data_IF_676761779833
#
_entry.id   IF_676761779833
#
_cell.length_a   1.000
_cell.length_b   1.000
_cell.length_c   1.000
_cell.angle_alpha   90.00
_cell.angle_beta   90.00
_cell.angle_gamma   90.00
#
_symmetry.space_group_name_H-M   'P 1'
#
loop_
_entity.id
_entity.type
_entity.pdbx_description
1 polymer ?
#
# COMPACT_ATOMS: atom_id res chain seq x y z
N UNK A 1 26.97 4.02 -24.77
CA UNK A 1 26.23 4.73 -23.39
C UNK A 1 26.51 3.90 -22.25
N UNK A 2 26.93 4.61 -21.08
CA UNK A 2 27.35 3.96 -19.97
C UNK A 2 26.16 4.50 -19.40
N UNK A 3 25.85 3.37 -18.49
CA UNK A 3 25.32 3.19 -16.83
C UNK A 3 25.01 4.37 -15.94
N UNK A 4 24.55 5.10 -15.23
CA UNK A 4 24.43 5.60 -14.43
C UNK A 4 24.25 5.49 -13.38
N UNK A 5 24.61 5.64 -12.19
CA UNK A 5 24.21 5.24 -10.95
C UNK A 5 23.64 6.73 -10.59
N UNK A 6 22.50 7.16 -10.36
CA UNK A 6 22.41 8.69 -9.46
C UNK A 6 22.20 8.68 -7.95
N UNK A 7 21.61 6.91 -7.32
CA UNK A 7 21.78 6.78 -6.11
C UNK A 7 22.15 5.30 -5.42
N UNK A 8 22.21 5.24 -4.45
CA UNK A 8 21.78 3.99 -3.51
C UNK A 8 20.82 4.06 -2.77
N UNK A 9 20.07 3.26 -2.74
CA UNK A 9 18.96 2.81 -1.67
C UNK A 9 19.45 1.95 -0.53
N UNK A 10 18.98 2.33 0.59
CA UNK A 10 19.05 1.62 1.75
C UNK A 10 18.86 0.12 1.72
N UNK A 11 19.58 -0.95 1.65
CA UNK A 11 18.73 -2.43 2.36
C UNK A 11 17.52 -2.18 3.07
N UNK A 12 16.41 -2.72 2.35
CA UNK A 12 15.03 -3.24 2.67
C UNK A 12 14.43 -3.39 4.29
N UNK A 13 15.96 -4.29 4.83
CA UNK A 13 16.05 -4.68 6.52
C UNK A 13 16.55 -3.04 7.07
N UNK A 14 17.10 -2.13 6.28
CA UNK A 14 18.00 -1.29 7.29
C UNK A 14 16.42 -0.03 7.47
N UNK A 15 15.85 -0.24 6.55
CA UNK A 15 14.63 0.73 6.11
C UNK A 15 13.54 0.75 6.85
N UNK A 16 13.00 -0.67 6.90
CA UNK A 16 12.08 -1.60 7.94
C UNK A 16 12.41 -1.54 9.37
N UNK A 17 13.74 -1.28 9.84
CA UNK A 17 14.36 -1.40 10.89
C UNK A 17 14.13 0.45 11.08
N UNK A 18 14.54 1.44 10.39
CA UNK A 18 14.09 3.15 10.76
C UNK A 18 12.62 3.02 11.18
N UNK A 19 12.16 2.92 10.05
CA UNK A 19 10.30 3.22 10.34
C UNK A 19 9.73 1.65 10.21
N UNK A 20 9.83 1.25 11.72
CA UNK A 20 9.47 -0.28 11.81
C UNK A 20 7.69 -0.20 11.72
N UNK A 21 6.72 -1.29 11.16
CA UNK A 21 5.37 -1.17 11.79
C UNK A 21 5.69 -1.51 13.64
N UNK A 22 4.72 -0.58 14.01
CA UNK A 22 4.52 -1.47 15.49
C UNK A 22 3.74 -2.86 15.93
N UNK A 23 3.89 -3.03 16.39
CA UNK A 23 3.72 -4.67 17.10
C UNK A 23 2.29 -4.42 16.78
N UNK A 24 1.77 -4.03 17.50
CA UNK A 24 -0.01 -3.93 17.59
C UNK A 24 -0.57 -3.80 16.23
N UNK A 25 -0.14 -3.20 15.32
CA UNK A 25 -0.98 -2.94 14.36
C UNK A 25 -0.28 -4.16 13.32
N UNK A 26 1.13 -4.71 13.52
CA UNK A 26 0.96 -6.14 13.06
C UNK A 26 0.21 -7.24 13.42
N UNK A 27 0.31 -6.88 14.75
CA UNK A 27 -0.84 -8.01 14.77
C UNK A 27 -2.40 -7.74 13.94
N UNK A 28 -2.96 -6.77 13.39
CA UNK A 28 -3.80 -5.67 13.19
C UNK A 28 -4.10 -6.60 11.53
N UNK A 29 -2.86 -6.48 11.44
CA UNK A 29 -2.44 -6.88 9.73
C UNK A 29 -2.83 -8.73 9.65
N UNK A 30 -2.16 -8.93 10.33
CA UNK A 30 -1.72 -10.75 10.75
C UNK A 30 -3.22 -11.41 10.71
N UNK A 31 -4.32 -10.70 11.61
CA UNK A 31 -5.54 -11.05 11.23
C UNK A 31 -6.44 -10.83 10.56
N UNK A 32 -5.85 -9.62 9.84
CA UNK A 32 -7.15 -9.01 8.72
C UNK A 32 -6.39 -10.32 7.42
N UNK A 33 -4.98 -10.70 7.31
CA UNK A 33 -4.72 -11.31 6.29
C UNK A 33 -5.25 -12.90 6.73
N UNK A 34 -5.21 -13.43 7.67
CA UNK A 34 -5.93 -14.95 7.90
C UNK A 34 -7.59 -14.68 7.50
N UNK A 35 -8.30 -13.78 7.85
CA UNK A 35 -9.52 -13.44 7.59
C UNK A 35 -9.81 -13.53 5.97
N UNK A 36 -8.88 -13.06 5.26
CA UNK A 36 -8.55 -12.86 3.60
C UNK A 36 -8.45 -14.19 3.14
N UNK A 37 -7.50 -14.86 3.83
CA UNK A 37 -7.47 -16.30 3.27
C UNK A 37 -8.30 -17.29 3.34
N UNK A 38 -9.04 -17.08 4.33
CA UNK A 38 -10.11 -17.93 4.43
C UNK A 38 -11.40 -17.76 3.73
N UNK A 39 -11.34 -16.42 3.45
CA UNK A 39 -11.64 -16.30 2.11
C UNK A 39 -12.16 -16.81 1.13
N UNK A 40 -10.35 -16.79 0.51
CA UNK A 40 -10.10 -17.17 -1.21
C UNK A 40 -10.05 -19.04 -0.39
N UNK A 41 -9.73 -19.56 0.67
CA UNK A 41 -9.76 -21.01 0.67
C UNK A 41 -11.03 -21.26 0.63
N UNK A 42 -12.65 -20.75 0.40
CA UNK A 42 -14.26 -20.58 0.37
C UNK A 42 -14.60 -21.27 2.16
N UNK A 43 -13.62 -20.99 3.10
CA UNK A 43 -14.13 -20.64 4.23
C UNK A 43 -15.17 -19.75 4.49
N UNK A 44 -15.19 -18.91 4.27
CA UNK A 44 -15.91 -17.75 4.89
C UNK A 44 -16.92 -17.26 2.84
N UNK A 45 -18.27 -16.52 3.65
CA UNK A 45 -18.84 -16.54 2.25
C UNK A 45 -18.39 -14.91 2.11
N UNK A 46 -18.11 -14.10 2.28
CA UNK A 46 -17.70 -12.52 2.62
C UNK A 46 -16.86 -12.47 1.07
N UNK A 47 -17.75 -11.11 0.32
CA UNK A 47 -16.47 -10.58 -0.53
C UNK A 47 -15.58 -9.75 -0.28
N UNK A 48 -14.38 -9.98 -1.16
CA UNK A 48 -13.05 -9.29 -1.06
C UNK A 48 -13.80 -7.94 -1.90
N UNK A 49 -13.61 -6.58 -1.46
CA UNK A 49 -14.03 -5.23 -1.97
C UNK A 49 -12.66 -4.96 -2.19
N UNK A 50 -11.57 -4.47 -2.95
CA UNK A 50 -10.68 -4.14 -2.94
C UNK A 50 -10.68 -2.39 -3.70
N UNK A 51 -10.80 -1.01 -2.68
CA UNK A 51 -11.59 0.44 -3.41
C UNK A 51 -10.36 1.01 -3.13
N UNK A 52 -10.68 2.12 -3.66
CA UNK A 52 -9.59 3.67 -3.30
C UNK A 52 -9.38 4.79 -4.31
N UNK A 53 -9.04 5.57 -4.49
CA UNK A 53 -9.00 6.68 -5.33
C UNK A 53 -7.85 6.48 -6.35
N UNK A 54 -7.86 6.98 -7.57
CA UNK A 54 -7.21 6.65 -8.87
C UNK A 54 -5.59 6.94 -8.53
N UNK A 55 -5.44 7.82 -7.82
CA UNK A 55 -3.83 7.98 -7.50
C UNK A 55 -3.60 8.49 -6.05
N UNK A 56 -2.49 8.18 -5.44
CA UNK A 56 -1.92 9.09 -3.99
C UNK A 56 -1.11 9.84 -4.19
N UNK A 57 -1.60 10.95 -4.02
CA UNK A 57 -0.38 12.29 -4.05
C UNK A 57 -0.68 13.22 -3.25
N UNK A 58 -1.11 13.02 -2.19
CA UNK A 58 -1.74 13.43 -0.39
C UNK A 58 -1.87 12.65 0.79
N UNK A 59 -1.14 12.60 1.94
CA UNK A 59 -1.29 11.42 2.95
C UNK A 59 -2.75 11.78 3.18
N UNK A 60 -3.05 13.04 3.69
CA UNK A 60 -3.93 13.46 4.50
C UNK A 60 -5.36 12.69 3.90
N UNK A 61 -5.40 13.47 2.66
CA UNK A 61 -6.08 13.10 1.77
C UNK A 61 -6.07 11.50 1.60
N UNK A 62 -5.26 10.57 1.08
CA UNK A 62 -5.69 9.07 1.23
C UNK A 62 -5.78 9.11 2.63
N UNK A 63 -5.64 9.35 3.89
CA UNK A 63 -5.88 8.78 5.20
C UNK A 63 -7.03 9.48 5.56
N UNK A 64 -8.19 10.33 5.34
CA UNK A 64 -9.74 10.24 5.10
C UNK A 64 -9.83 9.47 4.51
N UNK A 65 -10.12 9.62 3.23
CA UNK A 65 -10.61 8.23 2.46
C UNK A 65 -10.64 7.08 3.00
N UNK A 66 -9.76 6.92 3.45
CA UNK A 66 -9.22 5.36 4.59
C UNK A 66 -10.19 5.61 5.53
N UNK A 67 -10.16 6.49 6.47
CA UNK A 67 -11.04 6.76 7.58
C UNK A 67 -12.23 6.65 7.07
N UNK A 68 -12.86 7.15 5.95
CA UNK A 68 -14.74 6.93 5.38
C UNK A 68 -14.82 5.95 5.39
N UNK A 69 -13.93 4.97 3.92
CA UNK A 69 -14.14 3.50 4.36
C UNK A 69 -14.30 2.61 5.67
N UNK A 70 -13.22 3.06 6.43
CA UNK A 70 -13.63 2.31 7.67
C UNK A 70 -15.11 2.43 8.27
N UNK A 71 -15.65 3.82 8.48
CA UNK A 71 -16.83 4.09 8.83
C UNK A 71 -17.97 2.82 7.77
N UNK A 72 -17.89 2.52 6.61
CA UNK A 72 -18.63 2.07 5.65
C UNK A 72 -17.91 0.66 5.75
N UNK A 73 -17.34 0.02 6.51
CA UNK A 73 -16.55 -1.40 7.03
C UNK A 73 -17.07 -1.55 8.32
N UNK A 74 -17.26 -0.85 9.08
CA UNK A 74 -18.21 -0.86 10.13
C UNK A 74 -19.76 -1.63 10.03
N UNK A 75 -20.69 -0.70 9.07
CA UNK A 75 -21.61 -1.33 8.45
C UNK A 75 -22.22 -2.48 7.83
N UNK A 76 -20.69 -3.18 7.07
CA UNK A 76 -20.75 -4.31 5.66
C UNK A 76 -20.14 -5.37 6.36
N UNK A 77 -19.03 -5.07 7.38
CA UNK A 77 -17.63 -6.32 7.77
C UNK A 77 -18.49 -7.77 7.93
N UNK A 78 -19.89 -7.93 7.88
CA UNK A 78 -20.49 -9.05 7.64
C UNK A 78 -20.49 -10.11 6.73
N UNK A 79 -20.61 -9.08 5.44
CA UNK A 79 -20.91 -9.60 4.36
C UNK A 79 -19.30 -9.16 3.66
N UNK A 80 -18.66 -8.12 3.62
CA UNK A 80 -17.71 -7.50 3.05
C UNK A 80 -16.41 -7.60 3.59
N UNK A 81 -15.20 -7.76 2.72
CA UNK A 81 -13.89 -7.52 3.48
C UNK A 81 -13.60 -6.09 2.60
N UNK A 82 -13.48 -5.04 3.18
CA UNK A 82 -12.95 -3.83 2.96
C UNK A 82 -11.28 -4.02 2.58
N UNK A 83 -10.99 -3.30 1.48
CA UNK A 83 -8.96 -3.45 1.57
C UNK A 83 -9.57 -2.15 0.76
N UNK A 84 -9.16 -1.15 1.48
CA UNK A 84 -8.23 0.20 1.04
C UNK A 84 -7.25 -0.05 -0.28
N UNK A 85 -7.46 0.61 -1.50
CA UNK A 85 -6.57 0.46 -2.77
C UNK A 85 -5.94 2.10 -2.49
N UNK A 86 -4.86 2.18 -2.53
CA UNK A 86 -4.28 2.88 -2.00
C UNK A 86 -2.40 3.43 -2.91
N UNK A 87 -3.22 3.30 -4.19
CA UNK A 87 -2.10 3.70 -5.31
C UNK A 87 -1.17 4.68 -5.90
N UNK A 88 -0.05 4.26 -5.71
CA UNK A 88 0.89 5.27 -4.92
C UNK A 88 2.44 5.18 -6.25
N UNK A 89 2.30 4.56 -7.32
CA UNK A 89 2.46 4.54 -8.70
C UNK A 89 1.62 5.51 -9.62
N UNK A 90 1.81 6.57 -10.91
CA UNK A 90 1.25 6.54 -11.67
C UNK A 90 2.13 6.48 -12.45
N UNK A 91 1.86 5.29 -13.27
CA UNK A 91 2.64 5.33 -14.78
C UNK A 91 2.28 6.41 -16.21
N UNK A 92 3.06 7.05 -16.78
CA UNK A 92 3.20 7.89 -17.56
C UNK A 92 3.36 7.41 -18.73
N UNK A 93 2.82 7.37 -20.00
CA UNK A 93 3.25 6.98 -20.95
C UNK A 93 4.10 8.20 -21.91
N UNK A 94 3.52 9.47 -21.64
CA UNK A 94 4.00 10.44 -22.32
C UNK A 94 5.50 10.89 -21.43
N UNK A 95 5.89 10.02 -20.57
CA UNK A 95 7.02 9.96 -19.25
C UNK A 95 7.14 12.07 -18.60
N UNK A 96 5.36 12.43 -19.00
CA UNK A 96 5.46 13.83 -18.03
C UNK A 96 4.41 14.02 -17.44
N UNK A 97 4.33 14.50 -16.43
CA UNK A 97 3.56 15.19 -15.41
C UNK A 97 3.86 14.05 -13.92
N UNK A 98 3.09 14.09 -13.06
CA UNK A 98 2.89 13.94 -11.64
C UNK A 98 3.48 12.40 -11.84
N UNK A 99 4.53 11.46 -11.07
CA UNK A 99 4.80 9.84 -11.41
C UNK A 99 4.40 9.35 -10.15
N UNK A 100 3.49 9.52 -9.10
CA UNK A 100 2.79 9.29 -7.63
C UNK A 100 3.66 9.69 -6.74
N UNK A 101 3.21 8.85 -5.57
CA UNK A 101 3.99 9.32 -4.35
C UNK A 101 5.12 8.51 -4.29
N UNK A 102 5.43 7.05 -5.21
CA UNK A 102 7.02 6.86 -4.92
C UNK A 102 7.63 7.59 -5.45
N UNK A 103 7.60 7.83 -6.36
CA UNK A 103 8.79 8.83 -7.11
C UNK A 103 8.85 10.27 -6.83
N UNK A 104 7.45 10.82 -6.52
CA UNK A 104 7.56 12.37 -6.42
C UNK A 104 6.51 12.60 -4.76
N UNK A 105 7.61 12.11 -4.11
CA UNK A 105 6.12 12.41 -2.70
C UNK A 105 5.79 13.19 -2.15
N UNK A 106 6.46 14.39 -2.56
CA UNK A 106 6.82 16.29 -2.86
C UNK A 106 6.17 16.42 -4.29
N UNK A 107 4.91 17.04 -4.65
CA UNK A 107 4.86 17.35 -6.37
C UNK A 107 5.69 18.38 -6.92
N UNK A 108 5.52 19.22 -5.59
CA UNK A 108 7.19 20.82 -6.10
C UNK A 108 7.95 20.36 -6.07
N UNK A 109 8.64 19.42 -5.47
CA UNK A 109 10.20 18.79 -5.56
C UNK A 109 10.33 17.74 -6.88
N UNK A 110 11.78 18.29 -6.85
CA UNK A 110 12.44 16.70 -7.94
C UNK A 110 12.30 15.51 -7.22
N UNK A 111 11.96 14.79 -8.23
CA UNK A 111 11.50 12.73 -7.38
C UNK A 111 13.08 12.91 -6.76
N UNK A 112 12.38 11.98 -6.17
CA UNK A 112 13.40 11.30 -5.08
C UNK A 112 12.81 9.80 -4.32
N UNK A 113 13.35 8.84 -4.89
CA UNK A 113 12.55 7.53 -5.07
C UNK A 113 12.59 7.45 -3.30
N UNK A 114 14.14 7.02 -2.82
CA UNK A 114 13.63 6.84 -0.82
C UNK A 114 13.14 7.84 -0.22
N UNK A 115 12.44 8.95 -0.55
CA UNK A 115 11.77 9.58 0.54
C UNK A 115 10.34 9.11 -0.43
N UNK A 116 10.23 8.73 -1.33
CA UNK A 116 8.81 8.44 -2.12
C UNK A 116 8.65 6.98 -1.17
N UNK A 117 9.70 6.12 -0.84
CA UNK A 117 9.18 4.76 -0.12
C UNK A 117 9.34 5.44 1.36
N UNK A 118 9.98 5.83 1.88
CA UNK A 118 9.48 6.51 3.52
C UNK A 118 7.96 7.15 3.53
N UNK A 119 8.06 8.09 2.54
CA UNK A 119 6.45 8.54 2.54
C UNK A 119 4.96 7.40 2.77
N UNK A 120 5.70 6.54 1.47
CA UNK A 120 4.68 5.31 1.53
C UNK A 120 4.06 4.73 2.75
N UNK A 121 5.63 3.99 3.49
CA UNK A 121 5.49 3.50 4.81
C UNK A 121 4.73 4.34 5.70
N UNK A 122 5.03 5.53 6.24
CA UNK A 122 4.08 6.45 7.02
C UNK A 122 2.79 6.74 6.71
N UNK A 123 2.59 6.34 5.27
CA UNK A 123 0.98 6.80 5.06
C UNK A 123 0.39 4.96 5.33
N UNK A 124 0.85 4.24 4.80
CA UNK A 124 -0.11 3.28 4.96
C UNK A 124 0.08 2.72 6.69
N UNK A 125 1.34 2.95 7.26
CA UNK A 125 1.26 3.05 8.90
C UNK A 125 0.57 3.58 9.32
N UNK A 126 0.21 4.95 9.26
CA UNK A 126 -0.95 5.78 9.45
C UNK A 126 -2.07 4.99 9.29
N UNK A 127 -3.37 4.75 7.71
CA UNK A 127 -3.76 4.19 7.70
C UNK A 127 -4.57 2.95 8.36
N UNK A 128 -3.31 2.23 8.91
CA UNK A 128 -4.19 0.96 9.72
C UNK A 128 -3.85 0.90 11.26
N UNK A 129 -3.18 2.27 11.48
CA UNK A 129 -3.22 2.72 12.99
C UNK A 129 -4.90 3.67 13.16
N UNK A 130 -4.81 4.59 12.23
CA UNK A 130 -6.27 5.33 12.38
C UNK A 130 -7.54 4.88 12.15
N UNK A 131 -7.18 3.67 11.22
CA UNK A 131 -8.82 2.77 11.06
C UNK A 131 -8.31 0.93 11.34
N UNK A 132 -7.59 0.46 11.53
CA UNK A 132 -7.36 -0.86 11.36
C UNK A 132 -7.70 -1.79 10.10
N UNK A 133 -7.57 -0.63 9.08
CA UNK A 133 -7.54 -1.37 7.54
C UNK A 133 -6.36 -1.15 6.51
N UNK A 134 -5.93 -3.06 6.53
CA UNK A 134 -4.94 -3.10 5.79
C UNK A 134 -5.33 -2.44 4.13
N UNK A 135 -4.60 -1.87 3.78
CA UNK A 135 -4.28 -1.45 2.63
C UNK A 135 -3.64 -2.40 1.26
N UNK A 136 -4.18 -2.34 0.29
CA UNK A 136 -3.58 -2.99 -1.14
C UNK A 136 -2.82 -2.03 -1.78
N UNK A 137 -1.81 -1.68 -2.79
CA UNK A 137 -1.18 -0.76 -3.28
C UNK A 137 -0.94 -1.80 -4.63
N UNK A 138 -1.06 -0.63 -5.71
CA UNK A 138 -0.44 -1.52 -6.97
C UNK A 138 0.72 -1.36 -7.21
N UNK A 139 1.59 -2.58 -7.22
CA UNK A 139 3.26 -2.59 -7.36
C UNK A 139 3.61 -3.12 -8.68
N UNK A 140 4.13 -1.48 -9.49
CA UNK A 140 4.71 -1.47 -10.78
C UNK A 140 5.96 -1.79 -10.89
N UNK A 141 6.76 -1.91 -9.93
CA UNK A 141 7.83 -2.53 -9.82
C UNK A 141 8.09 -3.25 -8.65
N UNK A 142 8.17 -4.58 -9.16
CA UNK A 142 8.25 -5.82 -8.20
C UNK A 142 9.31 -5.44 -6.90
N UNK A 143 10.65 -4.76 -7.66
CA UNK A 143 11.81 -4.84 -6.35
C UNK A 143 11.31 -3.57 -5.36
N UNK A 144 10.30 -3.09 -5.31
CA UNK A 144 10.07 -2.25 -3.90
C UNK A 144 9.38 -2.67 -3.13
N UNK A 145 8.52 -4.02 -3.43
CA UNK A 145 7.67 -4.67 -2.77
C UNK A 145 8.53 -5.27 -1.54
N UNK A 146 9.83 -5.62 -1.49
CA UNK A 146 11.18 -5.71 -0.38
C UNK A 146 10.49 -4.79 0.81
N UNK A 147 10.10 -3.07 0.52
CA UNK A 147 10.91 -2.69 1.42
C UNK A 147 8.86 -1.84 1.90
N UNK A 148 8.16 -3.29 1.48
CA UNK A 148 6.75 -2.33 2.22
C UNK A 148 5.55 -3.52 2.26
N UNK A 149 6.32 -4.69 2.16
CA UNK A 149 6.22 -6.56 2.46
C UNK A 149 5.13 -6.85 3.73
N UNK A 150 6.18 -6.31 4.65
CA UNK A 150 5.52 -6.02 6.24
C UNK A 150 3.73 -5.56 6.19
N UNK A 151 3.82 -4.03 5.95
CA UNK A 151 2.81 -3.12 5.80
C UNK A 151 1.84 -3.89 5.08
N UNK A 152 2.38 -4.07 3.46
CA UNK A 152 1.20 -4.05 2.51
C UNK A 152 0.53 -5.76 2.92
N UNK A 153 -0.55 -6.38 1.91
CA UNK A 153 -0.84 -7.77 2.28
C UNK A 153 -0.14 -8.31 1.64
N UNK A 154 -0.04 -9.35 1.82
CA UNK A 154 1.40 -10.25 0.71
C UNK A 154 0.23 -10.53 -0.52
N UNK A 155 1.71 -10.38 -1.74
CA UNK A 155 1.39 -10.46 -2.63
C UNK A 155 0.86 -11.79 -3.17
N UNK A 156 0.94 -13.13 -2.78
CA UNK A 156 0.49 -14.67 -2.97
C UNK A 156 -0.92 -14.92 -3.57
N UNK A 157 -1.69 -13.93 -3.12
CA UNK A 157 -3.04 -13.63 -3.92
C UNK A 157 -3.43 -12.77 -5.11
N UNK A 158 -2.61 -11.57 -5.18
CA UNK A 158 -3.24 -10.56 -6.24
C UNK A 158 -2.88 -10.78 -7.54
N UNK A 159 -1.57 -12.25 -7.21
CA UNK A 159 -0.65 -12.63 -9.04
C UNK A 159 -1.69 -13.52 -9.51
N UNK A 160 -2.62 -14.24 -8.78
CA UNK A 160 -3.37 -15.00 -9.09
C UNK A 160 -5.05 -13.95 -10.08
N UNK A 161 -5.15 -13.08 -9.29
CA UNK A 161 -6.49 -12.18 -9.66
C UNK A 161 -6.13 -11.74 -11.13
N UNK A 162 -4.92 -11.36 -10.89
CA UNK A 162 -4.67 -10.77 -12.99
C UNK A 162 -4.79 -11.51 -14.08
N UNK A 163 -4.37 -13.21 -13.62
CA UNK A 163 -4.35 -14.38 -14.46
C UNK A 163 -5.46 -14.76 -14.70
N UNK A 164 -6.79 -14.27 -14.29
CA UNK A 164 -8.48 -14.76 -15.27
C UNK A 164 -8.81 -14.36 -15.64
#
# INVERSE_FOLDING_TARGET
>A
MGMKINAELPLPANLKAEYPLPKELAEIKKKRDAEIREIFEGKSDKFVVIVGPCSADNEDSVCDYVNRLAKVNEKVSDRLMIIPRIYTNKPRTTGEGYKGMLHQPDPDQAPNLLEGIIAIRRMHIRAIKETGLTSADEMLYPENRSYLDDILRSEEHTSELQSR
#
